data_IF_839137178718
#
_entry.id   IF_839137178718
#
_cell.length_a   1.000
_cell.length_b   1.000
_cell.length_c   1.000
_cell.angle_alpha   90.00
_cell.angle_beta   90.00
_cell.angle_gamma   90.00
#
_symmetry.space_group_name_H-M   'P 1'
#
loop_
_entity.id
_entity.type
_entity.pdbx_description
1 polymer ?
#
# COMPACT_ATOMS: atom_id res chain seq x y z
N UNK A 1 1.64 9.73 4.04
CA UNK A 1 2.81 9.41 3.44
C UNK A 1 3.70 10.21 2.54
N UNK A 2 4.61 11.14 3.01
CA UNK A 2 5.76 12.18 2.08
C UNK A 2 5.99 11.71 0.37
N UNK A 3 6.02 12.14 -0.41
CA UNK A 3 6.60 12.49 -2.03
C UNK A 3 8.19 11.72 -1.44
N UNK A 4 8.61 11.38 -2.19
CA UNK A 4 10.33 10.76 -2.23
C UNK A 4 10.47 12.06 -1.95
N UNK A 5 10.35 13.06 -2.72
CA UNK A 5 10.85 14.16 -2.29
C UNK A 5 10.40 15.76 -1.44
N UNK A 6 9.56 15.07 -0.50
CA UNK A 6 9.13 16.05 0.29
C UNK A 6 8.37 17.06 -0.03
N UNK A 7 7.93 17.45 -1.29
CA UNK A 7 6.91 18.25 -1.93
C UNK A 7 5.52 18.38 -1.50
N UNK A 8 5.01 17.23 -1.47
CA UNK A 8 3.72 16.55 -1.02
C UNK A 8 3.35 15.86 0.01
N UNK A 9 2.39 15.11 0.44
CA UNK A 9 1.73 14.86 1.13
C UNK A 9 0.48 14.01 0.93
N UNK A 10 0.86 12.31 0.55
CA UNK A 10 -0.48 11.44 0.47
C UNK A 10 -1.26 11.04 1.30
N UNK A 11 -2.50 11.32 1.32
CA UNK A 11 -3.40 11.06 2.66
C UNK A 11 -4.22 10.02 2.27
N UNK A 12 -4.88 8.60 2.78
CA UNK A 12 -5.61 7.74 2.07
C UNK A 12 -7.10 8.10 2.84
N UNK A 13 -8.12 8.08 2.19
CA UNK A 13 -9.02 8.68 3.17
C UNK A 13 -10.20 6.45 2.94
N UNK A 14 -10.87 7.00 4.04
CA UNK A 14 -12.07 5.64 4.84
C UNK A 14 -12.70 5.16 3.46
N UNK A 15 -13.25 6.04 2.61
CA UNK A 15 -13.17 5.43 0.94
C UNK A 15 -12.05 4.96 0.03
N UNK A 16 -10.57 4.69 0.40
CA UNK A 16 -10.11 4.60 -0.02
C UNK A 16 -9.44 5.93 -1.47
N UNK A 17 -10.10 6.57 -1.47
CA UNK A 17 -9.87 7.89 -2.51
C UNK A 17 -7.98 8.16 -1.60
N UNK A 18 -7.44 8.96 -2.81
CA UNK A 18 -6.31 9.46 -2.18
C UNK A 18 -6.16 10.71 -2.34
N UNK A 19 -5.82 11.22 -1.47
CA UNK A 19 -6.35 13.01 -1.41
C UNK A 19 -4.16 13.72 -1.55
N UNK A 20 -3.84 14.65 -2.20
CA UNK A 20 -2.24 14.82 -2.34
C UNK A 20 -2.25 16.10 -1.51
N UNK A 21 -1.45 16.52 -0.47
CA UNK A 21 -1.24 18.10 -0.23
C UNK A 21 -0.08 18.85 -0.16
N UNK A 22 -0.21 19.87 -0.08
CA UNK A 22 1.07 20.72 -0.10
C UNK A 22 1.32 20.64 1.40
N UNK A 23 2.79 21.26 1.76
CA UNK A 23 3.10 20.57 3.04
C UNK A 23 2.39 22.17 3.87
N UNK A 24 1.48 23.04 3.67
CA UNK A 24 0.56 24.09 3.72
C UNK A 24 -0.83 23.52 3.92
N UNK A 25 -0.58 21.94 3.78
CA UNK A 25 -2.36 21.34 3.98
C UNK A 25 -3.28 21.84 2.71
N UNK A 26 -3.10 22.60 1.97
CA UNK A 26 -3.77 22.73 0.49
C UNK A 26 -3.66 21.34 -0.09
N UNK A 27 -5.33 21.07 -0.16
CA UNK A 27 -5.45 20.06 -1.44
C UNK A 27 -5.05 20.53 -2.63
N UNK A 28 -4.11 19.48 -2.90
CA UNK A 28 -3.82 19.90 -4.29
C UNK A 28 -4.29 19.02 -6.20
N UNK A 29 -4.52 17.28 -5.45
CA UNK A 29 -4.95 16.67 -6.55
C UNK A 29 -5.59 15.45 -5.45
N UNK A 30 -7.22 14.69 -6.11
CA UNK A 30 -7.21 13.45 -5.72
C UNK A 30 -7.14 12.94 -6.62
N UNK A 31 -7.27 11.90 -6.06
CA UNK A 31 -7.56 10.39 -6.80
C UNK A 31 -8.41 9.82 -7.10
N UNK A 32 -9.37 9.21 -7.08
CA UNK A 32 -10.79 8.45 -6.87
C UNK A 32 -10.39 6.97 -6.31
N UNK A 33 -11.43 6.69 -5.42
CA UNK A 33 -10.95 4.78 -5.16
C UNK A 33 -10.69 4.13 -6.16
N UNK A 34 -9.22 3.62 -6.17
CA UNK A 34 -8.64 1.89 -7.00
C UNK A 34 -9.93 1.15 -6.90
N UNK A 35 -10.47 0.89 -6.10
CA UNK A 35 -11.59 0.49 -5.11
C UNK A 35 -12.99 0.66 -6.00
N UNK A 36 -13.51 -0.52 -6.70
CA UNK A 36 -14.83 -0.52 -7.77
C UNK A 36 -15.66 -0.57 -6.85
N UNK A 37 -15.24 -1.54 -5.65
CA UNK A 37 -16.47 -1.56 -5.10
C UNK A 37 -16.27 -0.97 -3.32
N UNK A 38 -17.38 -0.53 -3.03
CA UNK A 38 -18.02 0.39 -1.38
C UNK A 38 -17.06 -0.28 -0.38
N UNK A 39 -16.88 -1.51 0.12
CA UNK A 39 -16.29 -2.14 0.93
C UNK A 39 -14.99 -2.45 0.68
N UNK A 40 -13.62 -1.70 0.65
CA UNK A 40 -12.45 -1.72 1.32
C UNK A 40 -12.25 -2.11 2.63
N UNK A 41 -11.53 -3.08 3.36
CA UNK A 41 -11.27 -2.42 4.37
C UNK A 41 -10.48 -1.13 5.00
N UNK A 42 -10.10 -0.62 6.15
CA UNK A 42 -9.17 0.19 6.27
C UNK A 42 -8.43 0.08 5.79
N UNK A 43 -7.73 1.32 4.96
CA UNK A 43 -6.52 1.48 4.58
C UNK A 43 -5.38 1.92 5.85
N UNK A 44 -4.98 0.83 6.32
CA UNK A 44 -3.65 1.01 7.61
C UNK A 44 -2.48 1.94 7.40
N UNK A 45 -2.08 1.77 5.65
CA UNK A 45 -0.66 2.31 5.51
C UNK A 45 -0.36 2.70 3.67
N UNK A 46 0.19 4.14 3.85
CA UNK A 46 0.59 4.37 2.09
C UNK A 46 2.09 4.63 1.84
N UNK A 47 1.99 3.80 0.82
CA UNK A 47 4.07 4.07 0.74
C UNK A 47 3.53 4.43 -0.54
N UNK A 48 4.21 6.28 -0.98
CA UNK A 48 4.28 6.79 -1.97
C UNK A 48 5.62 6.12 -2.80
N UNK A 49 5.50 5.82 -4.00
CA UNK A 49 6.61 4.96 -5.21
C UNK A 49 6.87 5.97 -5.79
N UNK A 50 6.19 6.28 -6.48
CA UNK A 50 6.30 7.27 -7.88
C UNK A 50 5.51 8.29 -7.98
N UNK A 51 5.32 9.49 -9.20
CA UNK A 51 4.59 10.26 -9.37
C UNK A 51 2.75 9.89 -9.56
N UNK A 52 2.61 8.91 -9.96
CA UNK A 52 1.32 8.39 -10.24
C UNK A 52 1.56 7.05 -9.37
N UNK A 53 2.45 6.35 -9.00
CA UNK A 53 2.23 5.11 -8.59
C UNK A 53 2.62 5.03 -6.52
N UNK A 54 1.51 4.26 -6.14
CA UNK A 54 1.15 4.18 -4.58
C UNK A 54 0.94 2.66 -4.13
N UNK A 55 1.33 2.26 -3.45
CA UNK A 55 1.63 1.16 -2.62
C UNK A 55 0.43 1.17 -1.14
N UNK A 56 -0.75 0.67 -1.48
CA UNK A 56 -1.53 0.78 -0.45
C UNK A 56 -1.64 -0.73 0.87
N UNK A 57 -1.37 -0.96 1.93
CA UNK A 57 -1.71 -1.78 2.60
C UNK A 57 -2.58 -1.76 4.20
N UNK A 58 -3.34 -2.89 3.79
CA UNK A 58 -4.54 -2.83 4.06
C UNK A 58 -4.78 -4.14 5.08
N UNK A 59 -5.50 -3.73 6.59
CA UNK A 59 -5.95 -5.10 7.15
C UNK A 59 -7.25 -5.85 7.11
N UNK A 60 -7.68 -6.06 7.85
CA UNK A 60 -8.88 -7.18 7.43
C UNK A 60 -9.81 -6.23 7.46
N UNK A 61 -11.14 -6.72 6.41
CA UNK A 61 -12.68 -6.55 6.86
C UNK A 61 -13.47 -7.31 7.74
N UNK A 62 -13.36 -7.05 8.94
CA UNK A 62 -14.61 -7.76 9.76
C UNK A 62 -14.30 -9.11 9.93
N UNK A 63 -14.32 -10.30 10.90
CA UNK A 63 -14.08 -11.14 11.33
C UNK A 63 -15.34 -11.91 10.59
N UNK A 64 -15.53 -12.76 9.42
CA UNK A 64 -15.98 -13.57 9.07
C UNK A 64 -16.22 -14.91 10.06
N UNK A 65 -17.27 -15.52 10.71
CA UNK A 65 -16.87 -16.04 11.80
C UNK A 65 -16.50 -17.41 11.14
N UNK A 66 -16.29 -17.59 9.97
CA UNK A 66 -16.33 -18.85 8.99
C UNK A 66 -14.87 -18.93 8.93
N UNK A 67 -14.25 -18.02 8.66
CA UNK A 67 -12.37 -17.88 8.26
C UNK A 67 -11.75 -17.24 8.93
N UNK A 68 -11.12 -17.90 9.90
CA UNK A 68 -9.91 -17.62 11.25
C UNK A 68 -8.59 -17.13 9.63
N UNK A 69 -9.03 -16.48 8.79
CA UNK A 69 -7.88 -16.04 8.25
C UNK A 69 -7.48 -14.38 8.42
N UNK A 70 -6.87 -14.25 8.65
CA UNK A 70 -6.42 -12.63 9.38
C UNK A 70 -5.54 -12.21 7.58
N UNK A 71 -6.61 -11.81 6.61
CA UNK A 71 -5.72 -11.17 5.78
C UNK A 71 -5.37 -10.01 5.41
N UNK A 72 -4.08 -10.11 5.29
CA UNK A 72 -3.02 -8.34 5.36
C UNK A 72 -2.74 -8.56 3.72
N UNK A 73 -3.38 -7.75 3.28
CA UNK A 73 -2.85 -7.05 1.91
C UNK A 73 -2.41 -6.28 1.05
N UNK A 74 -1.65 -6.11 0.47
CA UNK A 74 -1.30 -4.94 -0.72
C UNK A 74 -2.20 -4.71 -1.88
N UNK A 75 -2.23 -3.81 -2.39
CA UNK A 75 -3.08 -3.05 -3.50
C UNK A 75 -1.62 -2.29 -4.16
N UNK A 76 -0.77 -2.42 -5.18
CA UNK A 76 -0.21 -1.22 -6.14
C UNK A 76 -1.60 -0.89 -7.09
N UNK A 77 -1.94 0.69 -6.86
CA UNK A 77 -1.89 1.57 -7.68
C UNK A 77 -1.49 2.47 -8.46
N UNK A 78 -1.62 2.74 -10.26
CA UNK A 78 -1.19 3.33 -10.65
C UNK A 78 -1.65 3.49 -11.50
N UNK A 79 -2.11 5.04 -11.30
CA UNK A 79 -3.13 6.24 -11.76
C UNK A 79 -1.65 6.91 -13.38
N UNK A 80 -2.68 6.90 -14.26
CA UNK A 80 -2.43 7.64 -15.53
C UNK A 80 -2.72 9.00 -15.39
N UNK A 81 -2.44 9.62 -16.45
CA UNK A 81 -2.53 11.14 -16.90
C UNK A 81 -4.60 11.52 -16.78
N UNK A 82 -5.14 10.51 -16.86
CA UNK A 82 -6.24 11.07 -17.35
C UNK A 82 -7.13 10.26 -16.16
N UNK A 83 -6.35 10.15 -14.96
CA UNK A 83 -6.98 9.48 -13.42
C UNK A 83 -7.29 7.99 -13.60
N UNK A 84 -7.54 7.37 -14.74
CA UNK A 84 -7.44 5.85 -14.89
C UNK A 84 -6.71 5.03 -14.10
N UNK A 85 -6.97 4.39 -13.06
CA UNK A 85 -6.15 3.59 -12.32
C UNK A 85 -6.07 1.83 -12.94
N UNK A 86 -5.01 1.31 -12.60
CA UNK A 86 -4.48 -0.33 -12.99
C UNK A 86 -4.28 -0.37 -11.08
N UNK A 87 -4.60 -1.47 -10.72
CA UNK A 87 -5.10 -2.17 -9.57
C UNK A 87 -4.18 -3.73 -9.85
N UNK A 88 -3.04 -3.67 -8.66
CA UNK A 88 -2.18 -5.00 -8.85
C UNK A 88 -2.57 -5.71 -7.17
N UNK A 89 -3.04 -6.41 -6.80
CA UNK A 89 -3.42 -7.00 -5.73
C UNK A 89 -2.04 -8.31 -5.14
N UNK A 90 -1.49 -7.74 -3.98
CA UNK A 90 -0.74 -8.76 -3.24
C UNK A 90 -1.48 -9.44 -1.84
N UNK A 91 -1.82 -10.53 -2.21
CA UNK A 91 -2.68 -11.29 -1.19
C UNK A 91 -1.66 -12.41 -0.02
N UNK A 92 -0.74 -12.82 -0.77
CA UNK A 92 0.59 -13.93 0.13
C UNK A 92 1.40 -12.78 0.70
N UNK A 93 1.83 -11.82 0.85
CA UNK A 93 3.09 -11.15 1.29
C UNK A 93 2.96 -11.38 2.97
N UNK A 94 2.09 -11.38 3.37
CA UNK A 94 1.97 -11.78 5.11
C UNK A 94 0.85 -12.47 5.66
N UNK A 95 0.68 -14.10 4.97
CA UNK A 95 0.03 -15.23 4.97
C UNK A 95 0.07 -15.28 6.56
N UNK A 96 0.86 -15.74 6.82
CA UNK A 96 1.47 -16.27 8.09
C UNK A 96 1.47 -15.13 9.49
N UNK A 97 0.73 -14.28 8.97
CA UNK A 97 0.81 -12.91 10.31
C UNK A 97 -0.25 -13.37 11.21
N UNK A 98 0.27 -13.65 12.61
CA UNK A 98 0.08 -13.79 13.63
C UNK A 98 -1.57 -12.75 13.89
N UNK A 99 -1.96 -14.12 15.20
CA UNK A 99 -3.39 -13.56 15.43
C UNK A 99 -3.40 -12.21 16.22
N UNK A 100 -4.08 -10.95 16.00
CA UNK A 100 -4.62 -9.33 16.24
C UNK A 100 -4.88 -9.96 17.88
N UNK A 101 -4.99 -11.21 18.10
CA UNK A 101 -5.64 -11.53 19.36
C UNK A 101 -4.08 -10.91 20.60
N UNK A 102 -3.38 -10.91 19.98
CA UNK A 102 -2.23 -9.64 20.85
C UNK A 102 -2.67 -8.31 20.22
N UNK A 103 -2.03 -7.46 21.86
CA UNK A 103 -2.72 -5.98 21.92
C UNK A 103 -2.05 -5.08 20.88
N UNK A 104 -1.33 -5.66 20.00
CA UNK A 104 -0.25 -4.93 18.86
C UNK A 104 -1.11 -4.38 17.99
N UNK A 105 -1.66 -3.50 17.30
CA UNK A 105 -2.58 -2.79 16.16
C UNK A 105 -1.56 -3.27 15.20
N UNK A 106 -1.81 -3.63 13.89
CA UNK A 106 -0.98 -4.16 12.80
C UNK A 106 -0.50 -2.64 12.17
N UNK A 107 0.50 -2.58 11.78
CA UNK A 107 1.00 -1.53 11.17
C UNK A 107 2.09 -2.25 10.26
N UNK A 108 1.74 -1.95 8.85
CA UNK A 108 3.04 -1.87 7.86
C UNK A 108 4.29 -0.98 7.50
N UNK A 109 5.90 -1.98 8.24
CA UNK A 109 6.30 -0.71 7.90
C UNK A 109 7.47 -1.09 6.09
N UNK A 110 8.16 -0.06 5.45
CA UNK A 110 8.49 0.51 4.55
C UNK A 110 10.00 0.91 4.51
N UNK A 111 10.70 0.03 3.92
CA UNK A 111 12.35 0.58 3.83
C UNK A 111 12.11 1.06 2.01
N UNK A 112 12.97 2.12 1.84
CA UNK A 112 12.92 2.20 0.16
C UNK A 112 14.39 2.04 -0.10
N UNK A 113 14.75 0.97 -0.82
CA UNK A 113 16.22 0.97 -1.72
C UNK A 113 16.05 1.61 -3.06
N UNK A 114 17.22 1.94 -3.26
CA UNK A 114 17.89 1.31 -4.64
C UNK A 114 16.72 3.06 -5.17
N UNK A 115 16.28 4.17 -4.87
CA UNK A 115 15.83 5.13 -5.46
C UNK A 115 14.16 4.54 -5.72
N UNK A 116 13.66 3.66 -4.53
CA UNK A 116 12.54 3.18 -4.75
C UNK A 116 12.55 1.97 -5.58
N UNK A 117 13.46 1.74 -6.55
CA UNK A 117 13.35 -0.08 -7.11
C UNK A 117 13.24 -1.48 -6.24
N UNK A 118 13.35 -1.09 -5.34
CA UNK A 118 13.80 -1.96 -4.43
C UNK A 118 12.60 -1.63 -2.82
N UNK A 119 11.41 -2.52 -1.95
CA UNK A 119 10.99 -2.14 -1.21
C UNK A 119 10.79 -3.31 -0.24
N UNK A 120 11.63 -3.00 1.00
CA UNK A 120 11.21 -4.07 1.60
C UNK A 120 10.50 -3.40 3.03
N UNK A 121 9.14 -4.74 2.83
CA UNK A 121 8.26 -4.35 3.99
C UNK A 121 8.17 -5.23 4.98
N UNK A 122 7.43 -4.88 5.66
CA UNK A 122 7.44 -6.16 7.39
C UNK A 122 5.61 -6.02 7.82
N UNK A 123 5.73 -6.14 9.01
CA UNK A 123 4.05 -6.45 9.89
C UNK A 123 4.37 -6.15 10.63
N UNK A 124 4.25 -5.68 12.01
CA UNK A 124 4.43 -5.84 13.21
C UNK A 124 3.97 -6.81 13.92
N UNK A 125 3.05 -8.18 13.25
CA UNK A 125 2.46 -9.24 13.78
C UNK A 125 3.58 -10.19 12.63
N UNK A 126 4.16 -9.89 11.99
CA UNK A 126 4.78 -11.24 11.18
C UNK A 126 6.31 -11.02 11.35
N UNK A 127 7.16 -12.24 11.12
CA UNK A 127 8.34 -12.62 11.31
C UNK A 127 8.83 -12.65 10.02
N UNK A 128 7.47 -12.48 8.85
CA UNK A 128 8.86 -12.32 7.71
C UNK A 128 8.53 -10.35 7.34
N UNK A 129 9.45 -10.81 6.71
CA UNK A 129 9.93 -9.63 5.58
C UNK A 129 9.92 -10.10 4.06
N UNK A 130 9.11 -9.09 3.43
CA UNK A 130 8.59 -9.13 2.07
C UNK A 130 9.78 -8.65 1.21
N UNK A 131 10.22 -8.62 0.13
CA UNK A 131 10.87 -7.58 -1.23
C UNK A 131 10.28 -7.69 -1.80
N UNK A 132 9.72 -5.99 -2.63
CA UNK A 132 9.33 -6.05 -4.05
C UNK A 132 10.10 -5.07 -4.71
N UNK A 133 10.39 -5.92 -5.65
CA UNK A 133 11.14 -5.27 -6.90
C UNK A 133 10.61 -4.31 -8.20
N UNK A 134 11.04 -3.24 -8.68
CA UNK A 134 10.23 -3.23 -9.70
C UNK A 134 11.17 -3.95 -10.66
N UNK A 135 10.14 -4.62 -12.26
CA UNK A 135 10.30 -5.23 -12.99
C UNK A 135 12.06 -4.40 -13.60
N UNK A 136 12.01 -3.31 -13.86
CA UNK A 136 13.28 -2.91 -15.10
C UNK A 136 14.64 -3.07 -14.56
N UNK A 137 14.19 -4.16 -13.27
CA UNK A 137 15.49 -5.05 -12.73
C UNK A 137 16.00 -6.45 -14.01
N UNK A 138 14.20 -6.64 -13.87
CA UNK A 138 14.22 -8.26 -14.67
C UNK A 138 14.49 -8.27 -16.03
N UNK A 139 14.33 -6.77 -16.86
CA UNK A 139 15.05 -6.75 -18.02
C UNK A 139 16.49 -6.99 -18.45
N UNK A 140 16.72 -6.86 -17.45
CA UNK A 140 18.72 -7.00 -17.67
C UNK A 140 19.29 -8.13 -17.73
N UNK A 141 18.23 -9.32 -17.19
CA UNK A 141 18.59 -11.11 -17.44
C UNK A 141 17.92 -11.63 -18.05
N UNK A 142 18.29 -11.22 -19.70
CA UNK A 142 18.43 -12.10 -20.85
C UNK A 142 20.02 -12.53 -21.13
N UNK A 143 20.22 -13.58 -20.16
CA UNK A 143 21.48 -14.00 -20.87
C UNK A 143 20.86 -15.28 -21.53
#
# INVERSE_FOLDING_TARGET
CWRPKGKQIVVVKYSGALELYEPNMQLRKQYQSAAINSTFPPCISVLWLSTHQFLLGFSENIPDENTNENSFFHIMVTYDKDQNSKTQIYNDLFFDAYDTSTNINPQYFYVRLNEGKIIICGLTNSLKINVLGSDELNQNRNY
#
